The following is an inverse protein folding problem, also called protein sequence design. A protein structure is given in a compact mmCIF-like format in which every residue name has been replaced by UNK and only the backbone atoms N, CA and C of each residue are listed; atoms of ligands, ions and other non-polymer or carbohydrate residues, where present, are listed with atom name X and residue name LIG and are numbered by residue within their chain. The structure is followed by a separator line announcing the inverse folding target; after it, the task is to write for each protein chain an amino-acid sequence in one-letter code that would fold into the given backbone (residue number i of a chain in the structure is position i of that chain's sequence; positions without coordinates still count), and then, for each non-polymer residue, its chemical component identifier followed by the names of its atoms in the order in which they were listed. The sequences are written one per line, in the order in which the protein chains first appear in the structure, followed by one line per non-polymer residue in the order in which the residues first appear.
data_IF_629412890895
#
_entry.id   IF_629412890895
#
_cell.length_a   1.000
_cell.length_b   1.000
_cell.length_c   1.000
_cell.angle_alpha   90.00
_cell.angle_beta   90.00
_cell.angle_gamma   90.00
#
_symmetry.space_group_name_H-M   'P 1'
#
loop_
_entity.id
_entity.type
_entity.pdbx_description
1 polymer ?
#
# COMPACT_ATOMS: atom_id res chain seq x y z
N UNK A 1 3.84 3.59 2.51
CA UNK A 1 4.35 3.51 3.66
C UNK A 1 4.21 4.39 4.45
N UNK A 2 4.33 4.74 5.90
CA UNK A 2 4.53 5.64 6.55
C UNK A 2 5.54 5.92 7.62
N UNK A 3 5.60 6.75 9.13
CA UNK A 3 6.42 7.58 9.70
C UNK A 3 7.29 6.17 10.28
N UNK A 4 6.92 5.73 10.60
CA UNK A 4 7.62 4.00 10.97
C UNK A 4 7.89 3.12 10.62
N UNK A 5 7.33 2.34 9.25
CA UNK A 5 7.35 1.15 8.67
C UNK A 5 7.60 1.52 7.04
N UNK A 6 7.82 0.09 6.85
CA UNK A 6 8.22 0.15 5.48
C UNK A 6 7.72 -1.38 5.09
N UNK A 7 6.77 -1.58 3.93
CA UNK A 7 6.53 -2.74 3.25
C UNK A 7 7.60 -2.37 2.50
N UNK A 8 8.31 -4.35 2.23
CA UNK A 8 9.06 -5.22 1.30
C UNK A 8 8.59 -5.87 0.78
N UNK A 9 8.32 -6.31 -0.54
CA UNK A 9 8.23 -7.79 -0.94
C UNK A 9 9.26 -8.49 -1.02
N UNK A 10 9.63 -9.74 -0.30
CA UNK A 10 10.50 -10.72 -0.64
C UNK A 10 9.85 -11.72 -1.75
N UNK A 11 10.46 -11.82 -3.02
CA UNK A 11 10.29 -12.68 -4.00
C UNK A 11 11.64 -14.15 -3.83
N UNK A 12 11.17 -15.05 -3.47
CA UNK A 12 12.03 -15.93 -3.03
C UNK A 12 12.14 -16.99 -4.33
N UNK A 13 12.75 -17.49 -5.73
CA UNK A 13 12.93 -18.50 -6.92
C UNK A 13 13.79 -19.33 -6.49
N UNK A 14 13.35 -20.35 -6.80
CA UNK A 14 14.63 -21.78 -6.97
C UNK A 14 14.14 -22.81 -8.10
N UNK A 15 15.29 -23.00 -8.78
CA UNK A 15 15.51 -23.84 -9.95
C UNK A 15 16.14 -24.89 -9.54
N UNK A 16 16.03 -25.82 -9.77
CA UNK A 16 16.74 -26.95 -9.43
C UNK A 16 16.85 -27.83 -11.15
N UNK A 17 17.78 -28.33 -11.66
CA UNK A 17 18.21 -28.40 -13.24
C UNK A 17 16.73 -28.95 -14.19
N UNK A 18 16.71 -28.90 -15.24
CA UNK A 18 15.52 -29.26 -16.13
C UNK A 18 14.61 -28.38 -15.96
N UNK A 19 13.08 -28.75 -15.78
CA UNK A 19 11.57 -27.78 -15.98
C UNK A 19 11.14 -27.49 -14.31
N UNK A 20 12.07 -27.99 -13.05
CA UNK A 20 11.70 -27.20 -11.93
C UNK A 20 11.75 -26.29 -11.85
N UNK A 21 10.73 -26.06 -10.94
CA UNK A 21 10.70 -24.19 -10.61
C UNK A 21 9.55 -24.04 -9.27
N UNK A 22 10.36 -23.37 -8.64
CA UNK A 22 9.36 -22.76 -7.62
C UNK A 22 9.77 -21.16 -6.64
N UNK A 23 8.56 -20.37 -6.50
CA UNK A 23 8.80 -19.44 -6.41
C UNK A 23 8.17 -19.16 -4.70
N UNK A 24 8.18 -18.32 -3.65
CA UNK A 24 7.53 -17.80 -2.41
C UNK A 24 7.54 -16.50 -2.58
N UNK A 25 6.32 -15.87 -2.54
CA UNK A 25 6.96 -14.37 -2.18
C UNK A 25 5.76 -13.86 -0.36
N UNK A 26 6.59 -12.47 -0.12
CA UNK A 26 6.72 -12.23 1.63
C UNK A 26 6.20 -10.97 1.72
N UNK A 27 4.93 -10.39 1.75
CA UNK A 27 5.02 -9.30 2.56
C UNK A 27 5.23 -8.88 3.94
N UNK A 28 6.33 -8.19 4.01
CA UNK A 28 6.93 -7.47 5.63
C UNK A 28 7.02 -6.58 5.68
N UNK A 29 6.62 -6.26 7.00
CA UNK A 29 7.20 -4.63 7.22
C UNK A 29 8.15 -4.57 7.86
N UNK A 30 8.84 -3.65 7.52
CA UNK A 30 10.27 -3.42 9.16
C UNK A 30 9.87 -2.26 9.47
N UNK A 31 10.75 -1.18 11.12
CA UNK A 31 10.77 -0.22 11.51
C UNK A 31 11.84 0.41 10.35
N UNK A 32 11.62 1.42 9.96
CA UNK A 32 12.47 2.39 9.23
C UNK A 32 13.95 2.42 10.21
N UNK A 33 14.04 2.82 12.03
CA UNK A 33 14.97 2.74 12.39
C UNK A 33 15.88 1.16 12.36
N UNK A 34 15.25 0.08 12.50
CA UNK A 34 15.91 -1.07 12.20
C UNK A 34 16.38 -1.12 10.80
N UNK A 35 15.84 -0.43 9.94
CA UNK A 35 17.35 -0.59 8.46
C UNK A 35 18.71 -0.45 8.35
N UNK A 36 18.74 0.05 9.69
CA UNK A 36 20.35 0.44 9.76
C UNK A 36 21.00 -0.53 10.66
N UNK A 37 20.17 -1.38 10.46
CA UNK A 37 21.12 -2.62 12.18
C UNK A 37 20.65 -3.59 11.20
N UNK A 38 22.05 -4.38 11.38
CA UNK A 38 22.11 -5.82 11.07
C UNK A 38 21.39 -6.57 11.19
N UNK A 39 21.19 -7.19 12.63
CA UNK A 39 20.59 -7.49 13.80
C UNK A 39 19.55 -7.17 14.28
N UNK A 40 18.81 -5.84 13.72
CA UNK A 40 17.26 -5.65 14.07
C UNK A 40 16.13 -5.94 12.31
N UNK A 41 17.39 -5.74 11.54
CA UNK A 41 16.62 -6.00 9.99
C UNK A 41 15.65 -7.23 9.93
N UNK A 42 15.75 -8.28 10.85
CA UNK A 42 15.46 -9.17 11.07
C UNK A 42 14.23 -9.85 11.65
N UNK A 43 14.19 -8.17 12.63
CA UNK A 43 12.63 -7.97 13.32
C UNK A 43 11.53 -7.53 11.78
N UNK A 44 10.80 -8.36 11.22
CA UNK A 44 9.59 -8.25 10.36
C UNK A 44 8.19 -8.39 11.46
N UNK A 45 6.93 -7.87 10.74
CA UNK A 45 5.69 -8.55 11.24
C UNK A 45 5.04 -8.36 9.82
N UNK A 46 3.90 -8.80 9.99
CA UNK A 46 3.18 -8.90 9.05
C UNK A 46 1.86 -7.95 9.11
N UNK A 47 1.34 -7.07 8.24
CA UNK A 47 0.51 -6.50 8.25
C UNK A 47 -0.86 -7.23 8.97
N UNK A 48 -1.11 -8.25 8.51
CA UNK A 48 -2.18 -8.67 9.08
C UNK A 48 -2.10 -9.20 10.63
N UNK A 49 -1.09 -9.56 11.42
CA UNK A 49 -0.60 -9.23 12.76
C UNK A 49 -0.61 -8.24 13.20
N UNK A 50 -0.55 -6.89 12.74
CA UNK A 50 -0.95 -5.59 12.79
C UNK A 50 -2.43 -5.07 13.47
N UNK A 51 -3.21 -6.02 12.78
CA UNK A 51 -4.45 -5.42 12.74
C UNK A 51 -5.35 -5.88 14.19
N UNK A 52 -6.41 -5.43 14.15
CA UNK A 52 -7.19 -6.02 15.64
C UNK A 52 -7.60 -7.15 15.09
N UNK A 53 -7.87 -7.58 16.62
CA UNK A 53 -8.74 -9.49 16.59
C UNK A 53 -9.74 -9.38 15.29
N UNK A 54 -10.81 -8.14 15.56
CA UNK A 54 -12.39 -7.95 14.79
C UNK A 54 -11.31 -7.96 13.15
N UNK A 55 -11.34 -7.44 12.96
CA UNK A 55 -10.58 -7.78 11.24
C UNK A 55 -9.98 -8.30 11.06
N UNK A 56 -9.02 -9.42 12.09
CA UNK A 56 -8.25 -10.79 11.62
C UNK A 56 -9.94 -11.80 11.54
N UNK A 57 -10.71 -11.56 12.42
CA UNK A 57 -11.07 -12.65 12.18
C UNK A 57 -12.42 -12.51 10.56
N UNK A 58 -12.36 -11.34 10.72
CA UNK A 58 -12.79 -10.81 9.13
C UNK A 58 -12.66 -11.46 7.71
N UNK A 59 -11.27 -10.99 7.65
CA UNK A 59 -10.43 -11.28 6.88
C UNK A 59 -10.03 -12.82 6.73
N UNK A 60 -9.74 -13.53 7.58
CA UNK A 60 -10.18 -14.99 7.78
C UNK A 60 -11.70 -15.35 6.99
N UNK A 61 -12.32 -14.85 7.32
CA UNK A 61 -13.91 -15.31 6.88
C UNK A 61 -13.76 -15.50 4.94
N UNK A 62 -13.59 -13.47 5.12
CA UNK A 62 -13.73 -13.86 3.59
C UNK A 62 -12.90 -14.72 2.68
N UNK A 63 -11.77 -14.49 3.10
CA UNK A 63 -10.63 -15.52 2.53
C UNK A 63 -11.09 -17.22 2.28
N UNK A 64 -11.90 -17.84 3.71
CA UNK A 64 -11.82 -18.83 3.97
C UNK A 64 -13.16 -19.11 2.82
N UNK A 65 -14.54 -17.96 2.72
CA UNK A 65 -15.16 -18.13 1.43
C UNK A 65 -14.73 -18.14 -0.16
N UNK A 66 -14.04 -17.24 -0.12
CA UNK A 66 -13.27 -16.94 -1.62
C UNK A 66 -12.83 -18.29 -1.66
N UNK A 67 -11.89 -18.79 -1.32
CA UNK A 67 -11.02 -19.49 -1.11
C UNK A 67 -11.85 -21.05 -1.71
N UNK A 68 -12.68 -21.34 -1.12
CA UNK A 68 -13.93 -22.78 -0.83
C UNK A 68 -14.59 -22.25 -2.06
N UNK A 69 -14.81 -21.44 -2.11
CA UNK A 69 -15.53 -21.29 -3.66
C UNK A 69 -15.15 -21.15 -4.80
N UNK A 70 -13.42 -20.86 -4.88
CA UNK A 70 -12.44 -21.24 -6.20
C UNK A 70 -11.96 -23.28 -6.55
N UNK A 71 -12.44 -23.51 -5.05
CA UNK A 71 -12.24 -24.94 -4.85
C UNK A 71 -13.14 -25.69 -5.34
N UNK A 72 -14.71 -25.11 -5.56
CA UNK A 72 -15.76 -25.67 -5.82
C UNK A 72 -15.73 -25.19 -7.34
N UNK A 73 -15.19 -24.83 -8.28
CA UNK A 73 -15.67 -24.51 -9.50
C UNK A 73 -14.13 -25.04 -10.62
N UNK A 74 -13.55 -25.83 -9.59
CA UNK A 74 -12.84 -26.71 -10.55
C UNK A 74 -13.02 -28.07 -10.30
N UNK A 75 -13.97 -28.37 -11.08
CA UNK A 75 -14.18 -29.46 -11.68
C UNK A 75 -13.34 -30.01 -12.66
N UNK A 76 -13.00 -31.09 -12.46
CA UNK A 76 -11.86 -31.65 -13.01
C UNK A 76 -12.34 -33.08 -13.71
N UNK A 77 -12.58 -32.29 -15.15
CA UNK A 77 -12.87 -34.01 -16.06
C UNK A 77 -11.78 -34.23 -16.87
N UNK A 78 -10.38 -33.79 -17.05
CA UNK A 78 -9.37 -34.44 -17.47
C UNK A 78 -7.79 -34.46 -16.83
N UNK A 79 -7.01 -35.03 -17.06
CA UNK A 79 -5.44 -34.66 -15.68
C UNK A 79 -4.46 -33.98 -16.50
N UNK A 80 -4.84 -32.79 -16.41
CA UNK A 80 -4.03 -31.61 -16.75
C UNK A 80 -3.04 -31.69 -15.61
N UNK A 81 -1.73 -31.85 -16.46
CA UNK A 81 -0.51 -31.48 -15.94
C UNK A 81 0.11 -30.14 -14.72
N UNK A 82 -0.76 -29.36 -14.79
CA UNK A 82 -1.05 -28.20 -14.52
C UNK A 82 -1.85 -27.61 -13.98
N UNK A 83 -2.14 -27.57 -12.80
CA UNK A 83 -3.30 -27.59 -11.85
C UNK A 83 -3.35 -25.79 -11.32
N UNK A 84 -4.15 -25.04 -11.57
CA UNK A 84 -4.57 -23.52 -11.38
C UNK A 84 -5.20 -23.40 -10.96
N UNK A 85 -5.45 -22.78 -9.46
CA UNK A 85 -6.20 -22.00 -8.64
C UNK A 85 -5.89 -20.95 -8.42
N UNK A 86 -6.87 -19.67 -7.93
CA UNK A 86 -7.12 -18.27 -7.42
C UNK A 86 -6.77 -18.77 -6.30
N UNK A 87 -6.22 -17.66 -5.44
CA UNK A 87 -6.53 -18.00 -3.88
C UNK A 87 -6.13 -16.29 -3.22
N UNK A 88 -6.93 -16.22 -2.41
CA UNK A 88 -6.75 -14.87 -1.39
C UNK A 88 -6.18 -15.25 -0.43
N UNK A 89 -4.96 -14.65 -0.65
CA UNK A 89 -3.52 -14.48 0.59
C UNK A 89 -3.87 -12.97 1.91
N UNK A 90 -4.36 -13.98 2.76
CA UNK A 90 -4.33 -12.45 3.70
C UNK A 90 -3.45 -12.79 4.99
N UNK A 91 -2.13 -13.26 4.29
CA UNK A 91 -0.88 -13.33 5.18
C UNK A 91 -0.19 -12.31 4.57
N UNK A 92 0.15 -12.18 3.20
CA UNK A 92 0.70 -11.11 2.36
C UNK A 92 -0.02 -9.80 2.15
N UNK A 93 -0.83 -9.24 3.41
CA UNK A 93 -1.28 -8.14 3.26
C UNK A 93 -1.21 -6.71 2.70
N UNK A 94 -1.31 -5.62 1.77
CA UNK A 94 -0.37 -4.38 1.29
C UNK A 94 -1.10 -3.58 1.97
N UNK A 95 -0.44 -2.40 2.04
CA UNK A 95 -1.26 -1.02 2.12
C UNK A 95 -0.93 -0.43 0.32
N UNK A 96 -2.02 0.29 0.13
CA UNK A 96 -2.66 0.93 -0.81
C UNK A 96 -3.00 2.15 -1.22
N UNK A 97 -2.83 2.94 -1.84
CA UNK A 97 -2.95 4.34 -2.02
C UNK A 97 -4.38 4.30 -3.12
N UNK A 98 -5.16 4.76 -2.42
CA UNK A 98 -7.04 5.39 -3.22
C UNK A 98 -7.87 6.14 -2.64
N UNK A 99 -7.62 7.19 -3.55
CA UNK A 99 -8.62 8.35 -3.19
C UNK A 99 -8.50 9.16 -1.90
N UNK A 100 -7.01 9.76 -1.95
CA UNK A 100 -6.48 10.71 -0.74
C UNK A 100 -6.56 9.27 0.70
N UNK A 101 -6.68 8.05 0.10
CA UNK A 101 -5.89 7.58 1.41
C UNK A 101 -5.27 6.22 1.44
N UNK A 102 -4.54 5.57 2.44
CA UNK A 102 -4.19 4.19 2.33
C UNK A 102 -4.72 3.50 2.31
N UNK A 103 -5.48 2.15 1.95
CA UNK A 103 -5.89 1.13 2.48
C UNK A 103 -5.38 -0.02 2.65
N UNK A 104 -5.48 -1.19 3.19
CA UNK A 104 -5.41 -2.47 3.29
C UNK A 104 -5.95 -2.94 1.93
N UNK A 105 -5.05 -3.75 0.79
CA UNK A 105 -5.23 -4.40 0.04
C UNK A 105 -4.68 -5.88 0.33
N UNK A 106 -5.75 -6.71 -0.56
CA UNK A 106 -5.65 -8.16 -0.40
C UNK A 106 -4.89 -8.88 -1.95
N UNK A 107 -4.17 -9.03 -1.70
CA UNK A 107 -3.69 -10.01 -2.94
C UNK A 107 -4.69 -11.20 -3.32
N UNK A 108 -4.91 -11.34 -4.40
CA UNK A 108 -5.31 -12.67 -4.99
C UNK A 108 -4.39 -13.62 -6.12
N UNK A 109 -3.72 -14.24 -5.91
CA UNK A 109 -2.99 -14.74 -6.93
C UNK A 109 -3.53 -15.96 -7.41
N UNK A 110 -3.27 -16.62 -8.66
CA UNK A 110 -3.20 -17.77 -9.07
C UNK A 110 -2.02 -18.53 -8.97
N UNK A 111 -2.32 -19.63 -8.06
CA UNK A 111 -1.26 -20.40 -8.08
C UNK A 111 -1.46 -21.63 -8.97
N UNK A 112 -0.33 -22.04 -9.32
CA UNK A 112 0.08 -23.07 -10.34
C UNK A 112 1.27 -24.55 -9.71
N UNK A 113 0.43 -25.43 -9.79
CA UNK A 113 0.92 -26.71 -9.16
C UNK A 113 1.44 -27.82 -10.55
N UNK A 114 2.75 -28.31 -10.51
CA UNK A 114 2.65 -29.18 -11.66
C UNK A 114 2.63 -31.10 -11.01
N UNK A 115 1.36 -31.48 -11.22
CA UNK A 115 1.42 -32.99 -10.44
C UNK A 115 2.92 -33.90 -10.79
N UNK A 116 3.74 -33.99 -12.06
CA UNK A 116 4.46 -34.31 -12.55
C UNK A 116 5.79 -34.19 -12.23
N UNK A 117 5.95 -32.86 -12.00
CA UNK A 117 7.67 -32.60 -11.52
C UNK A 117 7.86 -31.95 -10.18
N UNK A 118 6.71 -31.48 -9.92
CA UNK A 118 6.32 -30.77 -8.37
C UNK A 118 7.08 -29.38 -8.62
N UNK A 119 7.05 -28.55 -9.83
CA UNK A 119 6.97 -27.15 -9.59
C UNK A 119 5.89 -26.80 -8.90
N UNK A 120 6.13 -25.29 -8.48
CA UNK A 120 5.12 -24.72 -7.49
C UNK A 120 5.17 -23.17 -7.89
N UNK A 121 4.37 -22.30 -8.65
CA UNK A 121 4.68 -20.59 -8.75
C UNK A 121 3.10 -20.04 -8.40
N UNK A 122 3.14 -18.61 -8.23
CA UNK A 122 2.27 -17.93 -8.47
C UNK A 122 2.21 -16.77 -8.71
N UNK A 123 1.31 -16.09 -9.75
CA UNK A 123 1.28 -14.85 -9.82
C UNK A 123 -0.02 -14.43 -9.22
N UNK A 124 0.45 -12.75 -9.14
CA UNK A 124 -0.37 -12.07 -8.55
C UNK A 124 -1.34 -11.48 -9.79
N UNK A 125 -2.53 -11.44 -9.41
CA UNK A 125 -3.77 -10.79 -10.38
C UNK A 125 -3.96 -9.90 -9.75
N UNK A 126 -4.97 -9.88 -9.23
CA UNK A 126 -5.24 -8.53 -8.37
C UNK A 126 -5.08 -8.14 -6.93
N UNK A 127 -5.49 -7.08 -6.25
CA UNK A 127 -5.88 -6.49 -5.08
C UNK A 127 -7.21 -5.97 -5.16
N UNK A 128 -7.48 -7.42 -4.29
CA UNK A 128 -9.26 -6.53 -3.43
C UNK A 128 -8.98 -5.89 -2.44
N UNK A 129 -9.88 -4.86 -2.42
CA UNK A 129 -9.74 -3.99 -0.98
C UNK A 129 -10.39 -4.15 0.00
N UNK A 130 -9.39 -4.21 0.59
CA UNK A 130 -10.60 -4.20 2.32
C UNK A 130 -11.00 -2.59 3.34
N UNK A 131 -12.33 -3.16 3.10
CA UNK A 131 -13.00 -1.43 4.17
C UNK A 131 -12.82 -1.01 5.31
N UNK A 132 -11.73 -2.14 5.51
CA UNK A 132 -11.23 -1.88 7.51
C UNK A 132 -10.36 -0.51 7.16
N UNK A 133 -10.66 -0.20 8.84
CA UNK A 133 -8.84 0.82 8.85
C UNK A 133 -8.07 0.56 9.28
N UNK A 134 -7.11 1.06 8.39
CA UNK A 134 -5.67 0.97 8.71
C UNK A 134 -4.87 1.57 10.01
N UNK A 135 -4.62 0.37 10.49
CA UNK A 135 -3.32 0.86 12.13
C UNK A 135 -3.03 2.13 12.15
N UNK A 136 -3.63 2.81 13.24
CA UNK A 136 -3.05 4.41 13.22
C UNK A 136 -1.09 4.19 13.82
N UNK A 137 -0.98 2.60 13.92
CA UNK A 137 0.58 3.11 13.94
C UNK A 137 1.22 2.77 12.83
N UNK A 138 0.67 2.74 11.90
CA UNK A 138 1.32 2.51 10.37
C UNK A 138 1.09 3.39 9.60
N UNK A 139 0.23 3.87 9.80
CA UNK A 139 -0.23 5.71 9.16
C UNK A 139 -1.29 6.31 9.94
N UNK A 140 -0.67 7.10 11.09
CA UNK A 140 -0.66 7.90 11.91
C UNK A 140 -2.23 9.39 11.52
N UNK A 141 -1.70 9.84 10.12
CA UNK A 141 -2.60 10.39 9.70
C UNK A 141 -3.31 10.01 8.19
N UNK A 142 -4.49 9.78 8.12
CA UNK A 142 -4.94 8.63 6.99
C UNK A 142 -6.11 9.39 6.60
N UNK A 143 -6.25 10.96 6.48
CA UNK A 143 -7.98 11.70 6.44
C UNK A 143 -7.33 12.71 5.67
N UNK A 144 -8.49 13.24 4.67
CA UNK A 144 -7.93 14.43 3.91
C UNK A 144 -8.62 15.14 4.59
N UNK A 145 -8.28 16.62 4.36
CA UNK A 145 -8.87 17.92 5.25
C UNK A 145 -10.48 17.91 4.47
N UNK A 146 -10.49 17.82 3.41
CA UNK A 146 -11.54 17.94 2.16
C UNK A 146 -12.37 16.54 1.63
N UNK A 147 -13.58 16.50 1.54
CA UNK A 147 -13.62 15.38 0.57
C UNK A 147 -13.49 15.17 -0.42
N UNK A 148 -12.77 13.75 -1.07
CA UNK A 148 -12.31 13.52 -2.15
C UNK A 148 -13.27 13.79 -3.03
N UNK A 149 -14.74 13.87 -3.15
CA UNK A 149 -15.69 14.36 -4.08
C UNK A 149 -15.27 15.78 -4.53
N UNK A 150 -15.07 16.86 -3.41
CA UNK A 150 -14.91 18.28 -3.56
C UNK A 150 -13.41 18.34 -4.10
N UNK A 151 -12.69 18.00 -3.92
CA UNK A 151 -11.56 17.64 -5.35
C UNK A 151 -11.86 17.70 -6.49
N UNK A 152 -12.51 16.57 -6.73
CA UNK A 152 -12.59 16.18 -8.02
C UNK A 152 -13.55 17.31 -8.70
N UNK A 153 -14.21 18.29 -7.89
CA UNK A 153 -15.06 19.47 -8.99
C UNK A 153 -14.26 20.61 -9.46
N UNK A 154 -13.08 20.72 -8.43
CA UNK A 154 -12.11 21.66 -8.72
C UNK A 154 -11.02 21.12 -9.75
N UNK A 155 -10.10 19.61 -9.19
CA UNK A 155 -8.90 19.22 -9.88
C UNK A 155 -9.69 17.72 -10.47
N UNK A 156 -10.37 18.18 -11.82
CA UNK A 156 -10.88 16.60 -12.18
C UNK A 156 -10.15 15.70 -12.61
N UNK A 157 -9.00 15.52 -12.66
CA UNK A 157 -8.02 14.64 -13.23
C UNK A 157 -7.16 14.78 -11.86
N UNK A 158 -7.46 14.39 -10.80
CA UNK A 158 -6.86 14.15 -9.51
C UNK A 158 -6.99 13.03 -9.71
N UNK A 159 -5.10 12.03 -9.61
CA UNK A 159 -5.21 11.19 -9.04
C UNK A 159 -4.94 10.39 -7.59
N UNK A 160 -4.62 11.27 -7.56
CA UNK A 160 -4.42 11.27 -5.17
C UNK A 160 -3.87 12.27 -4.80
N UNK A 161 -4.34 12.63 -3.18
CA UNK A 161 -4.36 14.14 -2.48
C UNK A 161 -3.75 13.15 -1.36
N UNK A 162 -2.89 14.10 -0.71
CA UNK A 162 -2.52 14.22 0.83
C UNK A 162 -2.96 15.53 1.77
N UNK A 163 -3.01 15.52 2.87
CA UNK A 163 -3.35 16.29 3.94
C UNK A 163 -2.96 16.38 4.79
N UNK A 164 -2.35 17.20 5.12
CA UNK A 164 -1.26 17.96 6.64
C UNK A 164 -2.36 17.58 7.52
N UNK A 165 -2.14 17.22 9.02
CA UNK A 165 -2.45 17.08 10.22
C UNK A 165 -3.35 18.39 10.38
N UNK A 166 -3.12 19.42 10.44
CA UNK A 166 -3.32 20.53 11.08
C UNK A 166 -4.15 21.27 9.70
N UNK A 167 -4.70 20.12 8.69
CA UNK A 167 -5.55 21.11 7.83
C UNK A 167 -5.50 22.20 6.93
N UNK A 168 -3.94 22.83 7.11
CA UNK A 168 -3.81 24.06 6.40
C UNK A 168 -2.77 23.96 5.24
N UNK A 169 -3.07 22.88 4.71
CA UNK A 169 -2.14 22.59 3.59
C UNK A 169 -2.65 21.15 2.93
N UNK A 170 -3.12 21.21 1.30
CA UNK A 170 -3.32 20.10 0.62
C UNK A 170 -2.36 19.87 -0.44
N UNK A 171 -1.78 18.78 -0.98
CA UNK A 171 -1.29 18.45 -1.84
C UNK A 171 -2.15 17.64 -2.84
N UNK A 172 -2.63 18.15 -3.75
CA UNK A 172 -3.54 17.03 -5.28
C UNK A 172 -2.39 16.93 -5.90
N UNK A 173 -2.04 15.14 -5.98
CA UNK A 173 -1.23 14.68 -7.77
C UNK A 173 -2.51 14.96 -8.74
N UNK A 174 -1.93 15.14 -9.75
CA UNK A 174 -2.44 14.91 -11.27
C UNK A 174 -1.12 14.09 -12.03
N UNK A 175 -1.76 13.61 -13.48
CA UNK A 175 -0.67 12.79 -14.16
C UNK A 175 0.77 13.53 -14.41
N UNK A 176 0.57 15.11 -14.35
CA UNK A 176 1.69 15.88 -14.49
C UNK A 176 2.41 16.76 -13.48
N UNK A 177 1.30 17.14 -12.60
CA UNK A 177 1.71 18.19 -11.54
C UNK A 177 1.28 17.41 -9.90
N UNK A 178 2.13 18.52 -9.27
CA UNK A 178 1.56 18.67 -8.06
C UNK A 178 1.06 19.76 -7.90
N UNK A 179 -0.60 20.19 -7.06
CA UNK A 179 -1.02 21.19 -7.12
C UNK A 179 -1.05 21.35 -5.33
N UNK A 180 -0.50 22.96 -4.64
CA UNK A 180 -0.62 22.44 -3.57
C UNK A 180 -1.46 23.71 -3.28
N UNK A 181 -2.48 23.37 -2.08
CA UNK A 181 -3.54 24.32 -1.63
C UNK A 181 -3.02 25.19 -0.27
N UNK A 182 -3.31 25.90 0.23
CA UNK A 182 -3.03 26.64 1.55
C UNK A 182 -4.68 26.68 1.57
N UNK A 183 -5.11 26.52 2.99
CA UNK A 183 -6.09 26.43 3.75
C UNK A 183 -7.18 26.03 2.99
N UNK A 184 -7.32 24.73 2.23
CA UNK A 184 -8.17 24.47 1.43
C UNK A 184 -9.36 23.88 2.21
N UNK A 185 -10.09 23.81 3.70
CA UNK A 185 -10.65 24.02 4.31
C UNK A 185 -11.69 25.69 4.09
N UNK A 186 -11.19 26.47 3.78
CA UNK A 186 -11.75 27.39 3.11
C UNK A 186 -11.96 27.72 2.01
N UNK A 187 -11.88 26.70 0.90
CA UNK A 187 -12.23 26.70 -0.42
C UNK A 187 -10.97 26.09 -0.84
N UNK A 188 -11.06 25.78 -2.63
CA UNK A 188 -10.09 25.46 -3.29
C UNK A 188 -10.57 26.26 -4.59
N UNK A 189 -10.12 27.19 -4.64
CA UNK A 189 -10.48 28.29 -5.63
C UNK A 189 -9.19 27.92 -7.21
N UNK A 190 -7.82 27.99 -6.59
CA UNK A 190 -6.81 28.29 -6.99
C UNK A 190 -5.47 27.43 -6.21
N UNK A 191 -4.79 26.48 -7.20
CA UNK A 191 -3.36 26.50 -6.94
C UNK A 191 -2.46 27.50 -5.95
N UNK A 192 -2.43 27.51 -4.74
CA UNK A 192 -1.06 28.43 -4.36
C UNK A 192 0.10 28.23 -5.14
N UNK A 193 0.54 27.34 -5.05
CA UNK A 193 1.24 26.46 -5.70
C UNK A 193 1.64 24.86 -6.90
N UNK A 194 2.60 25.00 -8.19
CA UNK A 194 2.34 23.99 -9.01
C UNK A 194 3.55 23.59 -9.35
N UNK A 195 3.95 22.28 -9.01
CA UNK A 195 4.98 22.14 -9.29
C UNK A 195 4.92 20.78 -10.54
N UNK A 196 5.38 20.64 -11.20
CA UNK A 196 5.50 20.11 -12.09
C UNK A 196 6.21 18.49 -12.05
N UNK A 197 5.65 17.31 -12.45
CA UNK A 197 6.35 16.11 -12.28
C UNK A 197 6.73 15.14 -13.72
N UNK A 198 6.79 14.23 -13.95
CA UNK A 198 6.80 13.43 -15.16
C UNK A 198 5.30 12.50 -14.62
N UNK A 199 4.91 12.12 -15.96
CA UNK A 199 4.18 11.21 -16.23
C UNK A 199 3.89 9.84 -15.24
N UNK A 200 2.52 9.66 -14.93
CA UNK A 200 2.93 8.24 -13.98
C UNK A 200 3.42 7.78 -12.84
N UNK A 201 3.90 9.14 -12.28
CA UNK A 201 3.99 9.48 -10.82
C UNK A 201 3.27 9.39 -9.98
N UNK A 202 3.40 8.10 -8.35
CA UNK A 202 2.67 8.25 -7.60
C UNK A 202 2.98 8.65 -6.42
N UNK A 203 2.18 8.53 -5.24
CA UNK A 203 2.51 8.77 -3.80
C UNK A 203 2.80 7.76 -2.96
N UNK A 204 4.06 7.82 -2.88
CA UNK A 204 4.78 6.17 -1.98
C UNK A 204 4.85 6.43 -0.85
N UNK A 205 5.03 7.60 -0.43
CA UNK A 205 5.33 8.19 1.14
C UNK A 205 4.38 9.83 1.31
N UNK A 206 3.74 9.90 2.17
CA UNK A 206 3.74 11.17 2.87
C UNK A 206 4.44 11.55 4.56
N UNK A 207 4.63 12.10 4.97
CA UNK A 207 5.52 12.55 6.12
C UNK A 207 5.34 13.92 6.65
N UNK A 208 5.05 14.38 7.93
CA UNK A 208 4.82 15.72 8.39
C UNK A 208 5.62 15.88 9.25
N UNK A 209 6.10 17.02 9.56
CA UNK A 209 7.02 17.32 10.43
C UNK A 209 6.09 18.13 11.18
N UNK A 210 5.30 17.75 12.56
CA UNK A 210 5.16 18.49 13.70
C UNK A 210 5.67 18.51 15.11
N UNK A 211 5.26 19.82 16.06
CA UNK A 211 5.87 20.37 16.73
C UNK A 211 7.50 20.63 17.21
N UNK A 212 7.80 20.17 17.83
CA UNK A 212 9.55 20.89 17.88
C UNK A 212 9.98 20.35 16.91
N UNK A 213 10.36 19.50 16.51
CA UNK A 213 10.83 19.05 14.94
C UNK A 213 10.56 19.66 13.99
N UNK A 214 9.30 20.44 13.84
CA UNK A 214 9.38 21.49 12.65
C UNK A 214 9.48 22.93 12.84
N UNK A 215 9.96 23.24 14.44
CA UNK A 215 10.51 24.12 15.06
C UNK A 215 12.07 24.11 14.51
N UNK A 216 12.65 23.04 14.56
CA UNK A 216 14.13 22.56 14.14
C UNK A 216 14.58 22.88 12.92
N UNK A 217 13.43 22.22 11.87
CA UNK A 217 13.70 22.66 10.43
C UNK A 217 13.78 23.78 10.12
N UNK A 218 12.64 24.41 10.71
CA UNK A 218 12.39 26.14 9.74
C UNK A 218 13.78 26.99 10.49
N UNK A 219 14.02 26.85 11.98
CA UNK A 219 15.70 27.31 11.91
C UNK A 219 16.72 27.08 11.58
N UNK A 220 16.95 25.69 11.14
CA UNK A 220 17.87 24.79 9.77
C UNK A 220 17.57 25.84 9.26
N UNK A 221 16.52 25.40 7.78
CA UNK A 221 16.33 26.09 6.78
C UNK A 221 15.85 27.64 6.61
N UNK A 222 15.71 28.46 7.80
CA UNK A 222 15.60 30.09 8.02
C UNK A 222 16.40 30.75 7.26
N UNK A 223 17.72 31.01 7.12
CA UNK A 223 18.85 31.36 5.87
C UNK A 223 18.22 31.15 4.60
N UNK A 224 18.20 29.97 4.28
CA UNK A 224 17.60 29.69 2.82
C UNK A 224 16.24 30.47 2.42
N UNK A 225 15.23 30.59 3.07
CA UNK A 225 14.27 31.59 2.52
C UNK A 225 14.00 33.02 3.01
N UNK A 226 15.26 33.21 3.24
CA UNK A 226 15.14 34.71 3.92
C UNK A 226 15.73 35.39 2.38
N UNK A 227 14.70 35.52 0.95
CA UNK A 227 15.17 36.75 -0.07
C UNK A 227 14.11 37.41 0.05
#
# INVERSE_FOLDING_TARGET
MGNKFISIINDEYITGGGTFRTGSNTMALYEIEDLGHSKKRQNTTKLFDMLSRSQQKELRKIAKDFNREEDSNNNEEEPILIKEKRVMDIDNLALKRKEGRWIIAIPVFSEYSHEGNGSYFYSLEEYVDYNGKVPKKLVPHNSLCVKWGEILQVVPDALDAVSSPNKDLLVVLTDNKLLVFNNPTKGLEKATTTIDIEENQQIVLSQWAVGDDAGKWSETFRDYFEE
#
